data_IF_291408932432
#
_entry.id   IF_291408932432
#
_cell.length_a   1.000
_cell.length_b   1.000
_cell.length_c   1.000
_cell.angle_alpha   90.00
_cell.angle_beta   90.00
_cell.angle_gamma   90.00
#
_symmetry.space_group_name_H-M   'P 1'
#
loop_
_entity.id
_entity.type
_entity.pdbx_description
1 polymer ?
#
# COMPACT_ATOMS: atom_id res chain seq x y z
N UNK A 1 21.20 15.84 -0.44
CA UNK A 1 19.82 15.61 0.05
C UNK A 1 19.49 14.75 0.95
N UNK A 2 18.93 14.88 1.81
CA UNK A 2 18.51 13.67 2.77
C UNK A 2 18.53 12.17 2.12
N UNK A 3 19.03 11.39 3.05
CA UNK A 3 19.37 10.26 2.50
C UNK A 3 17.67 9.89 2.55
N UNK A 4 17.19 8.30 2.18
CA UNK A 4 15.80 8.15 2.04
C UNK A 4 15.40 7.56 2.94
N UNK A 5 16.41 7.03 3.97
CA UNK A 5 16.46 6.73 5.39
C UNK A 5 15.55 7.38 6.31
N UNK A 6 16.19 8.81 6.19
CA UNK A 6 15.88 9.55 6.67
C UNK A 6 14.21 10.17 6.90
N UNK A 7 14.16 10.16 5.83
CA UNK A 7 12.34 10.18 5.05
C UNK A 7 11.51 9.52 5.41
N UNK A 8 12.10 8.52 5.54
CA UNK A 8 10.69 7.27 6.09
C UNK A 8 10.76 7.44 7.20
N UNK A 9 11.79 7.34 8.23
CA UNK A 9 11.98 7.59 9.81
C UNK A 9 10.90 8.48 10.24
N UNK A 10 11.13 10.51 9.41
CA UNK A 10 10.28 11.41 9.27
C UNK A 10 8.79 10.76 8.95
N UNK A 11 8.76 10.32 8.27
CA UNK A 11 6.96 9.29 7.96
C UNK A 11 7.02 8.58 9.01
N UNK A 12 7.39 7.71 9.47
CA UNK A 12 7.10 7.20 10.51
C UNK A 12 6.66 7.71 12.13
N UNK A 13 7.19 8.47 11.91
CA UNK A 13 7.06 9.68 13.43
C UNK A 13 5.69 10.60 13.27
N UNK A 14 5.69 11.25 11.67
CA UNK A 14 4.78 12.16 11.44
C UNK A 14 3.46 11.57 11.25
N UNK A 15 3.59 11.02 10.63
CA UNK A 15 2.20 9.67 9.95
C UNK A 15 1.08 9.52 10.50
N UNK A 16 1.26 9.13 11.93
CA UNK A 16 0.46 8.46 12.90
C UNK A 16 -1.17 9.98 13.47
N UNK A 17 -0.13 10.96 13.53
CA UNK A 17 -0.50 12.33 13.78
C UNK A 17 -1.44 12.83 13.13
N UNK A 18 -1.28 12.88 11.78
CA UNK A 18 -1.87 13.28 10.35
C UNK A 18 -2.58 12.40 10.17
N UNK A 19 -2.75 11.09 10.14
CA UNK A 19 -4.13 10.14 9.84
C UNK A 19 -5.25 10.46 10.99
N UNK A 20 -4.71 11.05 12.31
CA UNK A 20 -5.54 11.11 13.54
C UNK A 20 -6.17 12.36 12.95
N UNK A 21 -5.57 13.50 12.61
CA UNK A 21 -6.02 14.37 12.23
C UNK A 21 -6.84 14.51 11.09
N UNK A 22 -6.31 13.77 9.67
CA UNK A 22 -7.39 13.70 8.78
C UNK A 22 -8.87 13.35 9.53
N UNK A 23 -8.77 11.64 10.42
CA UNK A 23 -9.88 11.39 10.69
C UNK A 23 -10.87 11.96 11.19
N UNK A 24 -10.37 13.05 12.45
CA UNK A 24 -10.83 14.31 13.16
C UNK A 24 -11.53 15.33 12.14
N UNK A 25 -10.91 15.55 11.15
CA UNK A 25 -11.44 16.59 10.20
C UNK A 25 -12.50 16.05 9.61
N UNK A 26 -13.09 15.02 8.86
CA UNK A 26 -13.62 14.07 8.22
C UNK A 26 -14.92 14.11 8.90
N UNK A 27 -14.43 13.37 10.65
CA UNK A 27 -15.49 13.19 11.30
C UNK A 27 -16.29 14.60 11.70
N UNK A 28 -15.45 15.91 12.09
CA UNK A 28 -16.25 16.75 12.18
C UNK A 28 -16.59 17.61 10.89
N UNK A 29 -16.06 17.49 10.07
CA UNK A 29 -16.93 17.74 8.83
C UNK A 29 -18.52 17.13 8.48
N UNK A 30 -18.68 15.43 8.75
CA UNK A 30 -19.53 14.95 8.40
C UNK A 30 -20.83 14.51 9.70
N UNK A 31 -19.83 15.09 10.67
CA UNK A 31 -21.47 15.17 11.75
C UNK A 31 -22.62 16.42 11.91
N UNK A 32 -22.71 17.46 11.19
CA UNK A 32 -23.83 17.68 10.40
C UNK A 32 -24.64 17.50 9.81
N UNK A 33 -26.08 17.78 9.45
CA UNK A 33 -26.90 17.36 8.37
C UNK A 33 -26.37 17.49 7.07
N UNK A 34 -26.57 16.45 6.32
CA UNK A 34 -26.33 16.79 4.80
C UNK A 34 -27.01 17.89 4.21
N UNK A 35 -26.97 18.61 3.66
CA UNK A 35 -27.42 20.04 3.03
C UNK A 35 -29.02 19.12 2.05
N UNK A 36 -30.07 19.88 2.03
CA UNK A 36 -30.95 19.68 1.59
C UNK A 36 -31.20 19.46 -0.15
N UNK A 37 -30.06 21.01 -0.46
CA UNK A 37 -30.74 21.53 -1.46
C UNK A 37 -28.88 20.63 -2.66
N UNK A 38 -29.59 20.51 -3.88
CA UNK A 38 -28.76 19.08 -4.99
C UNK A 38 -27.30 20.01 -4.86
N UNK A 39 -27.15 21.56 -4.92
CA UNK A 39 -25.50 21.86 -5.42
C UNK A 39 -25.11 21.90 -4.41
N UNK A 40 -25.72 22.29 -3.04
CA UNK A 40 -24.59 22.07 -1.89
C UNK A 40 -24.28 20.61 -1.25
N UNK A 41 -25.51 19.14 -1.54
CA UNK A 41 -25.23 18.17 -1.27
C UNK A 41 -23.85 17.39 -2.23
N UNK A 42 -24.05 17.75 -3.53
CA UNK A 42 -23.11 17.63 -4.38
C UNK A 42 -21.52 18.12 -3.80
N UNK A 43 -21.58 19.77 -3.27
CA UNK A 43 -20.21 19.79 -2.60
C UNK A 43 -19.89 19.01 -1.96
N UNK A 44 -20.77 18.78 -0.67
CA UNK A 44 -20.99 18.34 0.74
C UNK A 44 -20.26 16.21 -0.10
N UNK A 45 -20.57 15.71 -0.21
CA UNK A 45 -20.45 14.53 -1.43
C UNK A 45 -19.11 14.63 -1.68
N UNK A 46 -18.25 15.54 -2.38
CA UNK A 46 -17.34 15.59 -3.00
C UNK A 46 -16.05 16.31 -2.01
N UNK A 47 -16.57 17.06 -1.02
CA UNK A 47 -15.91 17.04 0.11
C UNK A 47 -15.73 15.75 1.13
N UNK A 48 -16.70 15.32 1.74
CA UNK A 48 -16.32 13.69 1.77
C UNK A 48 -15.54 12.76 1.41
N UNK A 49 -15.92 12.61 -0.15
CA UNK A 49 -14.89 12.13 -0.89
C UNK A 49 -13.25 12.17 -1.15
N UNK A 50 -13.18 13.49 -0.92
CA UNK A 50 -11.97 13.87 -0.98
C UNK A 50 -11.06 14.22 0.08
N UNK A 51 -11.63 13.62 1.55
CA UNK A 51 -11.58 13.27 3.09
C UNK A 51 -11.11 12.01 2.97
N UNK A 52 -11.80 11.25 2.25
CA UNK A 52 -11.62 9.80 2.43
C UNK A 52 -10.24 9.44 1.31
N UNK A 53 -10.20 9.95 0.39
CA UNK A 53 -9.10 9.43 -0.42
C UNK A 53 -8.34 10.30 0.43
N UNK A 54 -8.06 11.39 0.97
CA UNK A 54 -6.89 11.73 1.59
C UNK A 54 -6.08 11.16 2.75
N UNK A 55 -7.15 10.12 3.52
CA UNK A 55 -6.77 9.20 4.93
C UNK A 55 -6.30 7.81 3.89
N UNK A 56 -6.95 7.47 2.78
CA UNK A 56 -5.99 6.72 1.87
C UNK A 56 -4.62 6.87 1.50
N UNK A 57 -4.52 8.07 0.92
CA UNK A 57 -3.22 8.42 0.83
C UNK A 57 -2.04 8.31 2.17
N UNK A 58 -2.38 9.07 3.00
CA UNK A 58 -1.71 8.54 4.20
C UNK A 58 -1.59 6.99 4.17
N UNK A 59 -2.54 6.40 4.65
CA UNK A 59 -2.34 4.64 5.17
C UNK A 59 -1.41 4.51 3.91
N UNK A 60 -1.35 4.87 2.72
CA UNK A 60 -0.67 3.87 1.49
C UNK A 60 1.14 4.17 1.65
N UNK A 61 0.91 5.86 1.93
CA UNK A 61 2.66 6.86 2.86
C UNK A 61 3.04 5.48 3.49
N UNK A 62 2.16 5.30 4.92
CA UNK A 62 2.01 4.85 6.04
C UNK A 62 3.26 3.25 5.72
N UNK A 63 2.31 2.31 4.63
CA UNK A 63 2.63 0.76 4.24
C UNK A 63 4.24 1.51 3.24
N UNK A 64 4.65 2.77 2.82
CA UNK A 64 5.51 2.61 1.95
C UNK A 64 6.33 2.89 2.87
N UNK A 65 6.52 3.30 4.16
CA UNK A 65 7.05 4.11 5.37
C UNK A 65 7.90 3.12 6.15
N UNK A 66 6.87 1.62 6.39
CA UNK A 66 7.69 0.89 6.79
C UNK A 66 8.26 -0.13 6.54
N UNK A 67 9.09 -0.01 5.16
CA UNK A 67 9.79 -0.61 4.67
C UNK A 67 9.52 -1.67 3.89
N UNK A 68 8.19 -2.26 4.08
CA UNK A 68 7.03 -2.99 2.94
C UNK A 68 7.34 -2.24 2.10
N UNK A 69 8.38 -2.32 1.13
CA UNK A 69 8.63 -1.45 -0.58
C UNK A 69 7.74 -1.89 -0.89
N UNK A 70 6.39 -1.99 -1.44
CA UNK A 70 5.10 -2.15 -2.28
C UNK A 70 5.16 -3.43 -2.11
N UNK A 71 5.41 -4.19 -1.35
CA UNK A 71 4.43 -5.18 -1.73
C UNK A 71 3.29 -5.33 -1.77
N UNK A 72 2.72 -4.96 -2.73
CA UNK A 72 2.02 -6.22 -3.45
C UNK A 72 2.94 -7.70 -3.39
N UNK A 73 1.87 -8.40 -2.91
CA UNK A 73 2.14 -9.47 -1.67
C UNK A 73 3.07 -10.06 -1.48
N UNK A 74 3.77 -9.86 -0.06
CA UNK A 74 4.95 -10.72 0.53
C UNK A 74 5.13 -11.88 -0.34
N UNK A 75 5.88 -12.33 -0.84
CA UNK A 75 6.69 -13.02 -1.07
C UNK A 75 7.53 -13.40 -2.49
N UNK A 76 7.59 -11.78 -2.79
CA UNK A 76 8.26 -11.72 -4.36
C UNK A 76 9.63 -12.33 -4.49
N UNK A 77 10.60 -11.99 -3.75
CA UNK A 77 12.14 -12.48 -3.40
C UNK A 77 12.45 -13.62 -3.31
N UNK A 78 11.41 -14.06 -2.25
CA UNK A 78 11.82 -15.46 -1.57
C UNK A 78 11.00 -16.52 -2.59
N UNK A 79 10.24 -16.55 -2.87
CA UNK A 79 9.28 -17.09 -4.17
C UNK A 79 10.12 -16.54 -5.66
N UNK A 80 11.18 -15.75 -5.64
CA UNK A 80 11.93 -15.75 -6.92
C UNK A 80 13.02 -16.37 -6.99
N UNK A 81 14.22 -16.79 -5.57
CA UNK A 81 14.66 -17.66 -5.22
C UNK A 81 14.07 -19.08 -4.92
N UNK A 82 12.84 -19.40 -5.08
CA UNK A 82 12.56 -20.59 -4.64
C UNK A 82 11.86 -20.79 -6.01
N UNK A 83 11.34 -20.06 -7.05
CA UNK A 83 11.07 -20.37 -8.27
C UNK A 83 11.93 -20.80 -8.73
N UNK A 84 13.57 -19.96 -9.25
CA UNK A 84 14.60 -20.41 -9.29
C UNK A 84 14.92 -21.59 -9.10
N UNK A 85 15.23 -21.80 -7.93
CA UNK A 85 15.33 -23.45 -7.65
C UNK A 85 14.74 -24.73 -7.71
N UNK A 86 13.41 -24.18 -8.18
CA UNK A 86 12.15 -25.13 -8.30
C UNK A 86 12.10 -25.18 -10.07
N UNK A 87 12.83 -24.61 -11.02
CA UNK A 87 12.92 -24.30 -12.62
C UNK A 87 14.73 -25.10 -12.98
N UNK A 88 15.60 -25.14 -11.61
CA UNK A 88 16.74 -25.81 -11.86
C UNK A 88 16.09 -26.95 -11.24
N UNK A 89 15.79 -27.36 -10.32
CA UNK A 89 15.59 -28.80 -10.25
C UNK A 89 14.45 -29.56 -11.02
N UNK A 90 13.58 -28.87 -11.96
CA UNK A 90 13.01 -29.13 -12.96
C UNK A 90 13.11 -29.62 -14.15
N UNK A 91 14.82 -28.82 -14.49
CA UNK A 91 15.58 -28.66 -15.68
C UNK A 91 16.42 -30.41 -15.60
N UNK A 92 16.83 -30.23 -14.45
CA UNK A 92 18.12 -31.48 -14.01
C UNK A 92 17.23 -32.75 -14.15
N UNK A 93 15.76 -32.63 -13.81
CA UNK A 93 14.94 -33.66 -13.47
C UNK A 93 14.59 -34.27 -15.17
N UNK A 94 14.11 -33.63 -16.13
CA UNK A 94 14.69 -33.17 -17.66
C UNK A 94 15.43 -34.11 -18.22
N UNK A 95 16.83 -33.46 -17.81
CA UNK A 95 18.29 -34.00 -18.41
C UNK A 95 18.68 -35.39 -18.05
N UNK A 96 18.21 -35.87 -16.56
CA UNK A 96 17.52 -37.33 -16.00
C UNK A 96 16.75 -38.07 -16.75
N UNK A 97 15.80 -37.48 -17.56
CA UNK A 97 14.87 -38.36 -18.06
C UNK A 97 15.06 -38.77 -19.34
N UNK A 98 16.20 -37.80 -20.04
CA UNK A 98 17.02 -38.51 -21.51
C UNK A 98 17.43 -39.73 -21.32
N UNK A 99 17.58 -39.79 -19.93
CA UNK A 99 18.80 -40.96 -19.76
C UNK A 99 18.22 -42.64 -19.44
N UNK A 100 17.06 -42.58 -19.63
CA UNK A 100 16.84 -43.79 -19.13
C UNK A 100 15.71 -44.30 -20.54
N UNK A 101 15.69 -43.41 -21.96
CA UNK A 101 15.41 -44.04 -22.99
C UNK A 101 16.53 -44.18 -24.34
N UNK A 102 17.67 -45.06 -23.49
CA UNK A 102 18.58 -45.70 -24.69
C UNK A 102 18.53 -46.75 -23.84
#
# INVERSE_FOLDING_TARGET
MPAVTDLRQDLRHGLPALLRRAIDTYRRFSAGPAPEDAKSFVAYQSGCRAAILHIQLLLKLAACAEGEGAAMPVGAAEADAELETLIETAKAALDGHDDWET
#
